data_IF_895770699136
#
_entry.id   IF_895770699136
#
_cell.length_a   1.000
_cell.length_b   1.000
_cell.length_c   1.000
_cell.angle_alpha   90.00
_cell.angle_beta   90.00
_cell.angle_gamma   90.00
#
_symmetry.space_group_name_H-M   'P 1'
#
loop_
_entity.id
_entity.type
_entity.pdbx_description
1 polymer ?
#
# COMPACT_ATOMS: atom_id res chain seq x y z
N UNK A 1 -6.41 16.15 -10.06
CA UNK A 1 -6.62 15.97 -8.23
C UNK A 1 -8.28 14.65 -8.32
N UNK A 2 -7.35 13.89 -7.06
CA UNK A 2 -8.77 13.05 -7.18
C UNK A 2 -9.88 13.77 -6.08
N UNK A 3 -10.92 14.07 -6.11
CA UNK A 3 -11.84 14.80 -5.18
C UNK A 3 -11.78 14.53 -3.52
N UNK A 4 -11.84 13.16 -3.66
CA UNK A 4 -12.04 12.72 -2.54
C UNK A 4 -10.52 11.56 -1.73
N UNK A 5 -10.56 12.23 -0.45
CA UNK A 5 -9.89 11.01 0.13
C UNK A 5 -10.30 10.71 1.80
N UNK A 6 -9.28 9.92 2.21
CA UNK A 6 -9.30 9.85 3.61
C UNK A 6 -8.25 10.23 4.23
N UNK A 7 -8.27 11.15 5.51
CA UNK A 7 -7.33 12.15 6.03
C UNK A 7 -7.63 11.74 7.97
N UNK A 8 -6.39 10.99 8.02
CA UNK A 8 -5.85 10.84 9.54
C UNK A 8 -5.69 11.84 10.49
N UNK A 9 -6.58 12.01 11.64
CA UNK A 9 -5.89 12.81 12.65
C UNK A 9 -4.95 12.36 13.76
N UNK A 10 -3.81 13.21 13.34
CA UNK A 10 -2.68 12.87 14.27
C UNK A 10 -2.08 13.57 15.36
N UNK A 11 -3.25 14.78 15.74
CA UNK A 11 -3.43 15.57 16.77
C UNK A 11 -3.77 15.58 17.93
N UNK A 12 -3.88 13.86 18.33
CA UNK A 12 -3.81 12.83 20.14
C UNK A 12 -2.97 11.96 19.67
N UNK A 13 -3.07 11.46 20.97
CA UNK A 13 -2.31 10.41 20.86
C UNK A 13 -2.15 8.92 20.45
N UNK A 14 -0.97 9.08 20.33
CA UNK A 14 -0.40 7.64 19.18
C UNK A 14 -1.00 6.21 19.55
N UNK A 15 -1.47 6.08 20.46
CA UNK A 15 -2.01 5.31 21.06
C UNK A 15 -3.62 5.14 20.85
N UNK A 16 -4.35 6.25 20.90
CA UNK A 16 -6.00 6.30 20.44
C UNK A 16 -5.69 6.24 18.95
N UNK A 17 -4.65 7.02 18.03
CA UNK A 17 -4.63 6.39 16.75
C UNK A 17 -4.72 4.96 16.24
N UNK A 18 -3.37 4.52 16.93
CA UNK A 18 -3.35 2.79 16.75
C UNK A 18 -4.56 2.22 17.18
N UNK A 19 -5.35 2.37 18.42
CA UNK A 19 -6.37 1.83 18.55
C UNK A 19 -8.13 2.09 17.37
N UNK A 20 -7.92 2.84 16.99
CA UNK A 20 -8.78 3.25 15.72
C UNK A 20 -8.28 2.71 14.56
N UNK A 21 -7.00 2.10 14.50
CA UNK A 21 -7.04 1.30 12.63
C UNK A 21 -7.79 -0.25 13.17
N UNK A 22 -8.40 -0.69 12.27
CA UNK A 22 -9.20 -1.63 12.12
C UNK A 22 -8.56 -2.43 11.91
N UNK A 23 -8.23 -4.22 12.79
CA UNK A 23 -7.57 -5.21 12.92
C UNK A 23 -5.84 -4.74 13.05
N UNK A 24 -5.53 -3.94 13.64
CA UNK A 24 -4.36 -3.38 14.14
C UNK A 24 -3.63 -4.74 14.35
N UNK A 25 -3.96 -5.04 15.67
CA UNK A 25 -3.44 -6.23 16.44
C UNK A 25 -2.88 -7.06 15.50
N UNK A 26 -4.44 -7.83 14.93
CA UNK A 26 -4.09 -8.89 13.97
C UNK A 26 -3.63 -8.66 12.86
N UNK A 27 -3.12 -7.39 12.25
CA UNK A 27 -2.26 -7.62 11.15
C UNK A 27 -0.40 -7.56 11.48
N UNK A 28 -0.46 -6.46 12.59
CA UNK A 28 0.58 -6.77 13.39
C UNK A 28 1.30 -8.15 13.83
N UNK A 29 0.49 -9.42 14.39
CA UNK A 29 0.80 -10.51 14.59
C UNK A 29 1.37 -11.35 13.59
N UNK A 30 0.69 -11.09 11.95
CA UNK A 30 0.88 -11.43 10.68
C UNK A 30 2.27 -11.41 10.28
N UNK A 31 2.33 -9.95 10.09
CA UNK A 31 3.46 -9.34 9.93
C UNK A 31 4.65 -9.84 10.57
N UNK A 32 4.88 -9.89 12.39
CA UNK A 32 5.77 -10.44 13.24
C UNK A 32 5.88 -11.68 12.63
N UNK A 33 4.80 -12.91 12.23
CA UNK A 33 4.75 -14.01 11.78
C UNK A 33 5.81 -14.88 10.41
N UNK A 34 5.74 -13.25 9.57
CA UNK A 34 6.22 -13.57 7.99
C UNK A 34 7.11 -12.81 7.95
N UNK A 35 7.97 -12.18 9.17
CA UNK A 35 9.54 -11.54 9.15
C UNK A 35 9.41 -10.39 8.47
N UNK A 36 7.67 -9.45 8.48
CA UNK A 36 7.63 -8.46 8.02
C UNK A 36 8.45 -6.98 8.60
N UNK A 37 9.31 -6.40 8.17
CA UNK A 37 10.17 -5.44 8.57
C UNK A 37 10.06 -4.49 7.73
N UNK A 38 9.97 -2.81 7.89
CA UNK A 38 10.05 -1.71 7.57
C UNK A 38 10.91 -1.03 7.91
N UNK A 39 11.71 -0.38 6.96
CA UNK A 39 12.73 0.71 7.44
C UNK A 39 12.80 1.87 6.69
N UNK A 40 13.47 3.16 7.45
CA UNK A 40 13.15 3.91 6.05
C UNK A 40 14.80 4.12 5.18
N UNK A 41 14.25 4.22 4.05
CA UNK A 41 15.44 3.96 3.10
C UNK A 41 15.78 5.02 2.41
N UNK A 42 16.45 5.39 1.41
CA UNK A 42 17.61 5.92 0.75
C UNK A 42 17.52 6.27 -0.87
N UNK A 43 17.82 7.62 -1.41
CA UNK A 43 17.13 7.45 -2.81
C UNK A 43 17.80 6.60 -3.65
N UNK A 44 18.75 5.65 -3.15
CA UNK A 44 19.28 4.29 -3.82
C UNK A 44 18.91 3.10 -3.97
N UNK A 45 17.61 3.17 -3.24
CA UNK A 45 16.63 2.08 -2.78
C UNK A 45 15.26 2.61 -3.83
N UNK A 46 15.00 3.89 -3.99
CA UNK A 46 13.85 3.75 -5.18
C UNK A 46 13.52 2.69 -6.29
N UNK A 47 14.54 2.40 -6.96
CA UNK A 47 14.16 1.16 -7.63
C UNK A 47 13.55 0.14 -7.43
N UNK A 48 13.28 0.24 -5.99
CA UNK A 48 11.97 -1.10 -5.77
C UNK A 48 10.63 -0.17 -5.79
N UNK A 49 10.79 1.06 -5.90
CA UNK A 49 9.24 1.62 -6.25
C UNK A 49 9.13 1.40 -7.46
N UNK A 50 9.89 2.25 -8.43
CA UNK A 50 9.76 2.17 -9.89
C UNK A 50 9.23 0.65 -10.59
N UNK A 51 10.53 -0.31 -10.30
CA UNK A 51 10.49 -1.94 -10.73
C UNK A 51 8.75 -2.26 -10.44
N UNK A 52 8.38 -2.14 -9.09
CA UNK A 52 6.93 -2.12 -8.79
C UNK A 52 5.97 -1.17 -9.75
N UNK A 53 5.88 -0.08 -9.83
CA UNK A 53 5.22 0.41 -10.21
C UNK A 53 4.90 0.33 -12.28
N UNK A 54 6.65 -0.35 -12.73
CA UNK A 54 6.09 -0.77 -13.85
C UNK A 54 5.57 -1.87 -13.98
N UNK A 55 5.56 -2.84 -13.27
CA UNK A 55 4.62 -4.16 -13.10
C UNK A 55 3.63 -3.58 -13.33
N UNK A 56 2.77 -3.04 -11.45
CA UNK A 56 1.13 -2.58 -12.06
C UNK A 56 1.17 -1.99 -13.42
N UNK A 57 1.91 -0.90 -14.11
CA UNK A 57 1.35 -0.23 -15.20
C UNK A 57 1.03 -1.46 -16.06
N UNK A 58 2.13 -2.51 -16.40
CA UNK A 58 1.88 -3.69 -17.97
C UNK A 58 0.67 -4.67 -17.16
N UNK A 59 -0.15 -4.23 -15.67
CA UNK A 59 -1.20 -4.83 -15.60
C UNK A 59 -2.35 -3.97 -16.01
N UNK A 60 -2.09 -3.02 -16.19
CA UNK A 60 -3.73 -1.92 -15.60
C UNK A 60 -3.20 -0.88 -16.94
N UNK A 61 -2.79 -1.11 -17.78
CA UNK A 61 -2.36 0.12 -18.85
C UNK A 61 -1.90 1.23 -18.29
N UNK A 62 -1.42 1.76 -17.59
CA UNK A 62 -0.82 3.09 -17.18
C UNK A 62 0.39 3.09 -17.72
N UNK A 63 0.80 4.63 -17.84
CA UNK A 63 2.26 4.56 -17.82
C UNK A 63 2.83 4.86 -16.25
N UNK A 64 3.94 3.82 -16.08
CA UNK A 64 4.63 4.50 -14.79
C UNK A 64 5.26 5.45 -14.88
N UNK A 65 5.37 6.27 -13.53
CA UNK A 65 7.06 7.12 -12.92
C UNK A 65 8.18 6.47 -13.53
N UNK A 66 9.05 6.41 -14.01
CA UNK A 66 10.28 6.29 -13.48
C UNK A 66 11.52 6.65 -12.86
N UNK A 67 12.23 5.99 -12.98
CA UNK A 67 13.09 6.42 -11.70
C UNK A 67 13.57 8.23 -11.42
N UNK A 68 13.81 8.87 -13.00
CA UNK A 68 14.09 9.86 -13.11
C UNK A 68 13.40 10.65 -12.35
N UNK A 69 12.17 10.57 -12.72
CA UNK A 69 11.03 11.68 -11.96
C UNK A 69 11.27 11.38 -10.39
N UNK A 70 11.30 10.37 -9.78
CA UNK A 70 11.26 10.01 -8.39
C UNK A 70 12.90 10.66 -7.46
N UNK A 71 13.69 10.60 -8.32
CA UNK A 71 14.96 11.23 -8.16
C UNK A 71 14.64 12.96 -8.39
N UNK A 72 14.63 13.20 -8.93
CA UNK A 72 13.86 14.19 -9.32
C UNK A 72 13.23 15.25 -7.96
N UNK A 73 12.27 14.37 -7.96
CA UNK A 73 10.92 14.82 -6.82
C UNK A 73 11.51 14.61 -5.68
N UNK A 74 12.99 13.78 -5.51
CA UNK A 74 13.48 14.12 -3.97
C UNK A 74 14.29 14.68 -3.89
N UNK A 75 15.04 15.41 -4.91
CA UNK A 75 15.81 16.47 -4.82
C UNK A 75 14.84 18.00 -4.56
N UNK A 76 13.94 17.96 -5.25
CA UNK A 76 13.02 19.55 -4.97
C UNK A 76 12.42 19.59 -3.46
N UNK A 77 12.12 18.25 -3.37
CA UNK A 77 11.15 18.38 -2.12
C UNK A 77 12.36 18.14 -1.05
N UNK A 78 13.50 17.56 -0.84
CA UNK A 78 13.98 17.26 0.28
C UNK A 78 14.43 18.36 1.40
N UNK A 79 13.97 18.37 2.48
CA UNK A 79 14.22 17.43 3.54
C UNK A 79 13.35 17.07 3.57
N UNK A 80 11.79 17.17 2.86
CA UNK A 80 10.49 16.39 3.37
C UNK A 80 9.97 15.46 2.59
N UNK A 81 11.23 15.11 2.32
CA UNK A 81 10.89 13.27 1.80
C UNK A 81 11.28 12.40 2.52
N UNK A 82 9.99 11.64 3.14
CA UNK A 82 9.99 10.36 3.35
C UNK A 82 9.65 9.21 2.79
N UNK A 83 11.21 8.65 2.28
CA UNK A 83 10.85 6.47 1.83
C UNK A 83 11.01 5.79 2.97
N UNK A 84 10.16 4.68 2.27
CA UNK A 84 10.08 3.50 3.46
C UNK A 84 9.70 2.19 2.13
N UNK A 85 11.11 1.37 2.98
CA UNK A 85 10.70 0.07 1.51
C UNK A 85 10.22 -1.35 3.05
N UNK A 86 9.53 -1.62 2.63
CA UNK A 86 9.18 -3.26 3.27
C UNK A 86 9.51 -4.61 2.74
N UNK A 87 10.25 -5.69 3.67
CA UNK A 87 11.05 -6.90 3.24
C UNK A 87 10.50 -7.60 3.84
N UNK A 88 10.65 -8.68 3.39
CA UNK A 88 10.86 -10.09 4.29
C UNK A 88 12.41 -10.35 4.12
N UNK A 89 12.07 -11.90 4.89
CA UNK A 89 13.06 -13.34 4.53
C UNK A 89 12.10 -13.96 4.41
N UNK A 90 11.61 -14.83 3.45
CA UNK A 90 11.08 -16.06 3.16
C UNK A 90 11.50 -17.29 3.75
N UNK A 91 12.54 -17.53 3.70
CA UNK A 91 12.55 -18.44 4.91
C UNK A 91 12.86 -18.42 6.17
N UNK A 92 12.67 -17.39 6.60
CA UNK A 92 12.48 -17.16 8.36
C UNK A 92 11.06 -17.25 8.56
N UNK A 93 10.14 -16.52 7.28
CA UNK A 93 8.95 -16.28 7.35
C UNK A 93 8.16 -17.73 7.52
N UNK A 94 8.30 -18.63 6.54
CA UNK A 94 8.35 -20.29 6.15
C UNK A 94 8.47 -20.88 7.53
N UNK A 95 9.68 -21.10 8.46
CA UNK A 95 10.57 -21.82 9.30
C UNK A 95 8.93 -21.20 10.76
N UNK A 96 8.81 -19.93 10.76
CA UNK A 96 7.94 -19.15 11.71
C UNK A 96 6.79 -19.83 11.61
N UNK A 97 5.96 -19.89 10.21
CA UNK A 97 4.78 -20.32 10.22
C UNK A 97 4.77 -21.74 10.07
N UNK A 98 5.31 -22.81 9.68
CA UNK A 98 6.18 -24.17 9.94
C UNK A 98 5.91 -24.46 11.80
N UNK A 99 6.73 -23.58 12.45
CA UNK A 99 6.38 -23.97 13.91
C UNK A 99 5.01 -23.47 14.50
N UNK A 100 4.59 -22.74 13.97
CA UNK A 100 2.98 -22.18 14.18
C UNK A 100 1.85 -23.26 13.93
N UNK A 101 2.11 -24.07 12.95
CA UNK A 101 1.27 -25.23 12.24
C UNK A 101 1.60 -26.32 13.73
N UNK A 102 3.16 -26.94 13.48
CA UNK A 102 3.09 -27.86 14.84
C UNK A 102 2.32 -27.52 16.08
N UNK A 103 2.71 -26.29 16.28
CA UNK A 103 2.35 -25.66 17.69
C UNK A 103 0.24 -26.09 17.79
N UNK A 104 0.01 -25.44 16.67
CA UNK A 104 -1.62 -25.34 16.69
C UNK A 104 -1.95 -26.93 16.56
N UNK A 105 -1.57 -27.71 15.80
CA UNK A 105 -1.58 -29.21 15.43
C UNK A 105 -1.91 -29.78 16.96
N UNK A 106 -0.65 -29.50 17.49
CA UNK A 106 -0.46 -29.96 18.88
C UNK A 106 -1.64 -29.65 19.97
N UNK A 107 -2.29 -28.45 20.12
CA UNK A 107 -3.16 -28.03 20.60
C UNK A 107 -5.17 -28.61 20.25
N UNK A 108 -5.02 -28.64 18.63
CA UNK A 108 -5.78 -29.62 18.50
C UNK A 108 -6.30 -30.96 19.20
N UNK A 109 -4.63 -31.87 19.40
CA UNK A 109 -5.13 -33.01 20.18
C UNK A 109 -5.28 -33.34 21.27
N UNK A 110 -5.21 -32.19 22.39
CA UNK A 110 -5.54 -31.75 23.32
C UNK A 110 -6.99 -31.27 24.06
N UNK A 111 -7.43 -30.52 22.86
CA UNK A 111 -8.64 -29.40 22.60
C UNK A 111 -10.08 -30.33 22.85
N UNK A 112 -10.73 -30.40 23.53
CA UNK A 112 -12.23 -31.50 23.88
C UNK A 112 -13.38 -30.34 23.08
N UNK A 113 -13.23 -29.04 23.19
CA UNK A 113 -14.19 -27.85 22.79
C UNK A 113 -14.56 -28.12 20.65
N UNK A 114 -15.45 -28.63 19.96
CA UNK A 114 -15.02 -28.56 18.52
C UNK A 114 -15.72 -27.57 18.39
N UNK A 115 -16.32 -26.51 18.76
CA UNK A 115 -16.44 -25.21 17.91
C UNK A 115 -14.96 -24.53 17.99
N UNK A 116 -14.52 -24.56 19.18
CA UNK A 116 -13.15 -24.20 19.49
C UNK A 116 -11.77 -25.40 18.18
N UNK A 117 -12.07 -25.62 17.74
CA UNK A 117 -10.95 -26.68 16.77
C UNK A 117 -11.39 -26.45 15.25
N UNK A 118 -12.20 -25.84 14.41
CA UNK A 118 -12.68 -25.24 13.90
C UNK A 118 -11.78 -23.99 12.86
N UNK A 119 -11.93 -23.30 13.52
CA UNK A 119 -11.20 -22.07 13.26
C UNK A 119 -9.93 -21.97 13.39
N UNK A 120 -8.72 -23.02 14.15
CA UNK A 120 -8.02 -23.39 14.11
C UNK A 120 -7.38 -24.20 12.92
N UNK A 121 -8.23 -25.04 12.63
CA UNK A 121 -8.21 -25.93 11.36
C UNK A 121 -8.14 -25.29 10.55
N UNK A 122 -8.87 -24.27 10.09
CA UNK A 122 -8.77 -23.35 8.94
C UNK A 122 -7.76 -22.09 9.19
N UNK A 123 -6.92 -22.12 9.89
CA UNK A 123 -5.84 -20.99 10.44
C UNK A 123 -4.88 -21.98 9.66
N UNK A 124 -4.68 -23.21 10.30
CA UNK A 124 -3.58 -24.23 9.72
C UNK A 124 -3.39 -24.31 8.36
N UNK A 125 -4.56 -25.05 7.95
CA UNK A 125 -4.95 -25.23 6.34
C UNK A 125 -4.44 -23.64 5.31
N UNK A 126 -4.55 -22.53 6.21
CA UNK A 126 -4.48 -21.76 5.46
C UNK A 126 -2.63 -21.25 5.02
N UNK A 127 -2.32 -21.25 6.56
CA UNK A 127 -0.58 -21.48 6.78
C UNK A 127 -0.26 -22.53 6.06
N UNK A 128 -0.37 -23.98 5.77
CA UNK A 128 0.33 -24.67 5.20
C UNK A 128 -0.02 -24.39 3.54
N UNK A 129 -0.60 -23.67 3.07
CA UNK A 129 -1.05 -23.02 1.62
C UNK A 129 -0.35 -22.19 1.48
N UNK A 130 0.21 -21.29 2.31
CA UNK A 130 0.76 -19.90 2.29
C UNK A 130 2.55 -20.70 2.28
N UNK A 131 2.49 -21.56 2.69
CA UNK A 131 4.40 -22.18 2.96
C UNK A 131 4.30 -22.84 1.53
N UNK A 132 3.24 -23.58 0.95
CA UNK A 132 3.25 -24.04 0.01
C UNK A 132 3.58 -22.96 -1.46
N UNK A 133 2.96 -22.30 -1.28
CA UNK A 133 3.10 -20.86 -2.16
C UNK A 133 4.47 -19.97 -2.18
N UNK A 134 5.14 -20.53 -1.08
CA UNK A 134 6.37 -19.53 -0.87
C UNK A 134 7.56 -20.42 -1.51
N UNK A 135 6.88 -21.92 -1.35
CA UNK A 135 7.73 -23.30 -1.90
C UNK A 135 7.60 -23.16 -3.64
N UNK A 136 6.54 -23.02 -4.25
CA UNK A 136 5.96 -23.42 -5.28
C UNK A 136 7.15 -22.21 -6.52
N UNK A 137 6.88 -20.84 -5.53
CA UNK A 137 6.96 -19.45 -6.44
C UNK A 137 8.47 -19.79 -6.11
N UNK A 138 9.94 -20.26 -5.75
CA UNK A 138 11.39 -20.56 -5.65
C UNK A 138 11.48 -19.53 -4.30
N UNK A 139 10.76 -18.78 -3.47
CA UNK A 139 10.93 -17.52 -2.55
C UNK A 139 11.79 -18.23 -1.41
N UNK A 140 12.07 -19.38 -1.16
CA UNK A 140 12.07 -19.96 0.16
C UNK A 140 14.33 -19.63 0.25
N UNK A 141 14.11 -18.34 0.54
CA UNK A 141 15.81 -17.78 0.33
C UNK A 141 15.94 -17.23 1.35
N UNK A 142 17.30 -17.72 1.89
CA UNK A 142 17.57 -17.04 3.28
C UNK A 142 17.98 -15.56 3.33
N UNK A 143 17.57 -14.35 2.41
CA UNK A 143 17.90 -13.13 2.57
C UNK A 143 16.41 -12.13 2.80
N UNK A 144 16.58 -11.40 2.79
CA UNK A 144 15.79 -9.72 2.60
C UNK A 144 15.36 -9.50 1.38
N UNK A 145 14.25 -9.40 1.01
CA UNK A 145 13.13 -9.03 -0.17
C UNK A 145 12.15 -8.51 -0.21
N UNK A 146 12.41 -7.50 -0.62
CA UNK A 146 11.85 -6.08 -1.10
C UNK A 146 10.20 -6.67 -0.98
N UNK A 147 9.19 -6.58 -0.43
CA UNK A 147 7.78 -6.58 -1.01
C UNK A 147 7.11 -5.32 -1.63
N UNK A 148 7.65 -4.57 -1.32
CA UNK A 148 7.27 -2.99 -1.50
C UNK A 148 8.06 -1.42 -1.26
N UNK A 149 7.03 -0.62 -1.69
CA UNK A 149 7.90 0.88 -1.14
C UNK A 149 7.21 1.87 -0.89
N UNK A 150 7.38 3.13 -0.28
CA UNK A 150 6.34 4.02 -0.15
C UNK A 150 7.17 5.41 -0.31
N UNK A 151 6.45 6.57 -0.98
CA UNK A 151 7.02 7.95 -1.13
C UNK A 151 5.92 8.94 -0.46
N UNK A 152 6.62 9.55 0.58
CA UNK A 152 6.15 10.41 1.47
C UNK A 152 6.59 11.58 1.24
N UNK A 153 5.70 12.95 1.34
CA UNK A 153 6.23 14.05 1.47
C UNK A 153 5.16 14.47 3.06
N UNK A 154 6.36 15.31 3.80
CA UNK A 154 5.82 15.87 5.00
C UNK A 154 6.16 17.21 5.08
N UNK A 155 5.08 18.42 4.83
CA UNK A 155 5.81 19.83 4.65
C UNK A 155 5.01 20.26 5.91
N UNK A 156 6.08 20.74 6.96
CA UNK A 156 4.71 21.30 8.13
C UNK A 156 4.39 19.76 9.10
N UNK A 157 3.11 20.25 9.65
CA UNK A 157 2.70 19.10 10.35
C UNK A 157 1.79 17.95 9.20
N UNK A 158 2.04 18.39 8.09
CA UNK A 158 0.89 17.49 7.11
C UNK A 158 1.73 16.72 6.47
N UNK A 159 1.12 15.48 5.84
CA UNK A 159 1.89 14.39 5.44
C UNK A 159 1.02 14.03 4.02
N UNK A 160 1.59 14.00 2.87
CA UNK A 160 0.94 13.65 2.12
C UNK A 160 1.49 12.05 1.50
N UNK A 161 0.75 11.26 0.99
CA UNK A 161 1.37 9.74 0.27
C UNK A 161 1.70 10.37 -0.95
N UNK A 162 2.50 10.29 -1.54
CA UNK A 162 2.70 10.68 -3.10
C UNK A 162 2.28 9.49 -4.05
N UNK A 163 3.04 7.96 -3.50
CA UNK A 163 3.33 6.81 -4.36
C UNK A 163 3.64 5.81 -3.58
N UNK A 164 2.64 4.51 -3.42
CA UNK A 164 2.98 3.55 -2.61
C UNK A 164 3.24 2.62 -4.11
N UNK A 165 3.69 1.60 -3.83
CA UNK A 165 3.78 -0.04 -4.29
C UNK A 165 3.78 -0.97 -3.11
N UNK A 166 2.90 -2.23 -3.19
CA UNK A 166 3.18 -3.44 -2.63
C UNK A 166 3.13 -4.33 -3.12
N UNK A 167 3.98 -5.28 -3.64
CA UNK A 167 3.96 -6.57 -4.31
C UNK A 167 2.34 -7.58 -3.57
N UNK A 168 1.20 -7.62 -5.22
CA UNK A 168 0.08 -8.39 -4.77
C UNK A 168 -0.20 -9.81 -4.62
N UNK A 169 1.46 -10.78 -4.99
CA UNK A 169 1.15 -11.95 -4.10
C UNK A 169 1.50 -11.72 -2.59
N UNK A 170 1.14 -13.04 -2.22
CA UNK A 170 1.47 -12.69 -0.55
C UNK A 170 0.56 -12.08 0.19
N UNK A 171 -0.61 -11.64 -0.27
CA UNK A 171 -1.63 -10.61 0.37
C UNK A 171 -1.64 -10.79 2.21
N UNK A 172 -1.53 -12.22 2.68
CA UNK A 172 -1.28 -12.18 3.86
C UNK A 172 -0.16 -11.67 4.55
N UNK A 173 1.39 -11.54 3.96
CA UNK A 173 2.51 -10.47 4.56
C UNK A 173 1.96 -8.97 4.95
N UNK A 174 0.60 -8.67 4.90
CA UNK A 174 -0.15 -7.38 4.61
C UNK A 174 1.09 -6.33 4.83
N UNK A 175 2.09 -6.29 3.66
CA UNK A 175 3.19 -5.65 3.20
C UNK A 175 2.43 -3.98 3.45
N UNK A 176 1.41 -3.75 2.55
CA UNK A 176 0.94 -2.19 2.36
C UNK A 176 0.12 -1.76 4.53
N UNK A 177 0.01 -2.66 4.81
CA UNK A 177 -0.58 -1.83 6.15
C UNK A 177 0.34 -1.92 6.89
N UNK A 178 1.85 -2.59 7.12
CA UNK A 178 3.13 -2.84 7.67
C UNK A 178 3.79 -1.02 7.34
N UNK A 179 3.55 -0.40 5.86
CA UNK A 179 4.24 0.58 5.60
C UNK A 179 3.32 1.61 5.88
N UNK A 180 2.05 1.43 6.07
CA UNK A 180 1.15 2.68 6.57
C UNK A 180 1.57 2.91 8.00
N UNK A 181 1.38 1.63 8.83
CA UNK A 181 1.55 1.58 10.54
C UNK A 181 3.06 2.73 10.95
N UNK A 182 3.66 1.80 9.81
CA UNK A 182 5.06 2.44 10.16
C UNK A 182 4.98 3.94 10.00
N UNK A 183 5.50 4.27 9.01
CA UNK A 183 4.96 5.45 8.20
C UNK A 183 4.15 6.43 9.46
N UNK A 184 3.25 6.10 9.88
CA UNK A 184 2.39 7.04 11.30
C UNK A 184 2.98 7.15 11.97
N UNK A 185 3.67 6.09 12.75
CA UNK A 185 4.25 6.17 14.00
C UNK A 185 5.68 6.84 13.89
N UNK A 186 6.10 6.59 12.90
CA UNK A 186 7.43 7.38 12.39
C UNK A 186 7.03 8.89 12.32
N UNK A 187 6.11 9.25 11.44
CA UNK A 187 5.88 10.80 10.93
C UNK A 187 5.32 11.40 12.39
N UNK A 188 4.43 10.97 13.37
CA UNK A 188 3.92 10.91 14.13
C UNK A 188 4.74 11.85 15.32
N UNK A 189 5.85 10.91 15.43
CA UNK A 189 6.75 11.31 16.36
C UNK A 189 7.67 12.21 15.78
N UNK A 190 7.67 12.46 14.64
CA UNK A 190 8.51 14.04 13.91
C UNK A 190 7.31 15.32 13.87
N UNK A 191 6.27 14.96 14.80
CA UNK A 191 5.28 15.99 14.98
C UNK A 191 4.10 16.43 13.64
N UNK A 192 3.95 15.15 12.87
CA UNK A 192 2.89 15.36 11.93
C UNK A 192 1.34 15.23 12.79
N UNK A 193 0.78 16.10 12.44
CA UNK A 193 -0.61 16.28 12.66
C UNK A 193 -1.65 15.88 11.50
N UNK A 194 -1.52 15.32 10.32
CA UNK A 194 -2.09 14.96 9.53
C UNK A 194 -1.89 14.33 8.57
N UNK A 195 -2.52 12.75 8.46
CA UNK A 195 -1.81 12.10 7.26
C UNK A 195 -2.66 11.68 6.13
N UNK A 196 -2.54 11.96 4.89
CA UNK A 196 -3.34 11.70 3.77
C UNK A 196 -2.87 10.67 3.00
N UNK A 197 -4.32 10.00 3.03
CA UNK A 197 -4.10 8.40 2.51
C UNK A 197 -4.41 9.12 0.81
N UNK A 198 -4.23 9.80 0.26
CA UNK A 198 -4.18 10.25 -1.55
C UNK A 198 -5.68 9.82 -1.57
N UNK A 199 -5.91 10.42 -3.34
CA UNK A 199 -7.29 9.89 -3.68
C UNK A 199 -7.85 8.49 -3.79
N UNK A 200 -9.41 8.57 -3.88
CA UNK A 200 -10.14 7.60 -3.91
C UNK A 200 -11.11 7.85 -4.61
N UNK A 201 -11.87 7.02 -5.28
CA UNK A 201 -13.41 7.43 -6.20
C UNK A 201 -14.50 7.90 -5.29
N UNK A 202 -14.86 7.62 -3.84
CA UNK A 202 -15.65 8.28 -3.46
C UNK A 202 -16.71 7.47 -3.70
N UNK A 203 -16.98 6.20 -4.63
CA UNK A 203 -17.92 5.74 -4.69
C UNK A 203 -18.46 4.73 -2.98
N UNK A 204 -19.40 4.39 -3.05
CA UNK A 204 -19.26 3.69 -1.43
C UNK A 204 -20.47 2.43 -2.16
N UNK A 205 -20.88 2.01 -4.05
CA UNK A 205 -20.74 0.68 -4.72
C UNK A 205 -19.58 0.07 -3.80
N UNK A 206 -20.01 -1.22 -3.55
CA UNK A 206 -18.74 -2.02 -3.41
C UNK A 206 -18.22 -3.44 -4.38
N UNK A 207 -19.56 -3.15 -5.81
CA UNK A 207 -19.02 -3.39 -6.94
C UNK A 207 -17.88 -2.04 -7.89
N UNK A 208 -17.76 -1.42 -7.19
CA UNK A 208 -16.38 -0.26 -7.80
C UNK A 208 -15.21 -0.70 -7.76
N UNK A 209 -14.48 -0.51 -8.92
CA UNK A 209 -13.23 -1.39 -9.35
C UNK A 209 -12.39 -1.00 -8.03
N UNK A 210 -12.78 0.31 -7.46
CA UNK A 210 -11.45 0.80 -6.75
C UNK A 210 -12.12 0.93 -4.63
N UNK A 211 -13.44 0.64 -4.79
CA UNK A 211 -13.62 -0.25 -3.62
C UNK A 211 -13.13 -0.76 -2.61
N UNK A 212 -12.35 -1.99 -2.68
CA UNK A 212 -11.58 -2.38 -1.90
C UNK A 212 -9.91 -1.62 -1.68
N UNK A 213 -9.79 -0.34 -2.37
CA UNK A 213 -8.73 0.51 -2.21
C UNK A 213 -9.34 1.10 -1.08
N UNK A 214 -10.30 1.63 -1.37
CA UNK A 214 -11.40 2.95 -0.50
C UNK A 214 -11.21 2.29 1.07
N UNK A 215 -11.84 1.15 1.24
CA UNK A 215 -12.34 0.24 2.30
C UNK A 215 -10.77 -0.35 3.02
N UNK A 216 -9.41 -0.32 2.60
CA UNK A 216 -8.60 -0.39 3.13
C UNK A 216 -8.07 1.29 3.47
N UNK A 217 -8.31 2.33 2.82
CA UNK A 217 -8.30 3.28 3.45
C UNK A 217 -8.94 3.98 4.47
N UNK A 218 -9.84 3.34 4.24
CA UNK A 218 -10.96 3.75 5.99
C UNK A 218 -10.67 3.14 6.60
N UNK A 219 -10.03 1.83 6.83
CA UNK A 219 -9.73 0.97 7.80
C UNK A 219 -8.67 1.73 8.74
N UNK A 220 -7.96 2.55 8.68
CA UNK A 220 -7.01 3.25 9.33
C UNK A 220 -7.66 4.69 10.43
N UNK A 221 -9.40 4.38 10.02
CA UNK A 221 -9.84 4.96 11.01
C UNK A 221 -9.53 6.99 10.84
N UNK A 222 -9.32 7.17 9.75
CA UNK A 222 -9.28 8.65 9.08
C UNK A 222 -10.79 8.96 8.41
N UNK A 223 -11.02 10.26 8.61
CA UNK A 223 -12.12 10.74 8.26
C UNK A 223 -12.45 10.92 6.59
N UNK A 224 -13.67 10.85 5.95
CA UNK A 224 -13.38 11.34 4.59
C UNK A 224 -14.01 13.09 4.56
N UNK A 225 -13.02 12.93 3.45
CA UNK A 225 -13.15 14.77 2.85
C UNK A 225 -13.20 14.22 1.72
N UNK A 226 -13.94 15.57 1.23
CA UNK A 226 -14.29 16.52 0.03
C UNK A 226 -13.30 17.10 -0.55
N UNK A 227 -12.38 17.42 -1.39
CA UNK A 227 -11.71 18.69 -1.72
C UNK A 227 -12.98 19.59 -2.68
N UNK A 228 -12.49 21.12 -2.47
CA UNK A 228 -13.38 21.91 -3.96
C UNK A 228 -13.59 21.24 -5.12
N UNK A 229 -12.05 21.15 -5.22
CA UNK A 229 -11.93 20.11 -7.11
C UNK A 229 -11.07 21.47 -7.54
N UNK A 230 -10.85 21.29 -8.62
CA UNK A 230 -10.21 22.04 -9.53
C UNK A 230 -10.98 23.04 -10.10
N UNK A 231 -10.12 24.13 -10.28
CA UNK A 231 -11.00 25.45 -10.91
C UNK A 231 -9.70 26.06 -11.71
N UNK A 232 -10.14 26.18 -13.33
CA UNK A 232 -9.33 26.74 -14.27
C UNK A 232 -9.82 28.47 -14.29
N UNK A 233 -8.60 29.29 -14.26
CA UNK A 233 -8.63 30.62 -14.51
C UNK A 233 -8.71 30.62 -16.34
N UNK A 234 -10.14 30.89 -17.13
CA UNK A 234 -10.37 30.71 -18.03
C UNK A 234 -9.64 32.51 -18.95
N UNK A 235 -8.34 32.85 -19.01
CA UNK A 235 -8.16 33.98 -19.53
C UNK A 235 -8.42 33.92 -20.80
N UNK A 236 -8.72 33.09 -21.97
CA UNK A 236 -9.04 33.29 -23.33
C UNK A 236 -10.09 32.10 -24.06
N UNK A 237 -11.07 32.00 -23.42
CA UNK A 237 -12.19 31.31 -23.75
C UNK A 237 -12.04 30.02 -25.12
N UNK A 238 -11.97 30.89 -26.15
CA UNK A 238 -11.87 29.89 -27.35
C UNK A 238 -9.90 29.24 -27.53
N UNK A 239 -9.16 29.98 -26.97
CA UNK A 239 -7.92 28.67 -26.73
C UNK A 239 -7.71 27.43 -25.15
N UNK A 240 -8.77 27.81 -24.62
CA UNK A 240 -9.05 27.04 -23.91
C UNK A 240 -10.08 26.25 -24.51
N UNK A 241 -10.92 26.30 -24.75
CA UNK A 241 -12.18 24.94 -25.67
C UNK A 241 -11.24 24.35 -26.42
N UNK A 242 -10.28 24.98 -27.43
CA UNK A 242 -9.75 24.12 -28.28
C UNK A 242 -8.36 23.19 -27.67
N UNK A 243 -7.87 23.95 -26.36
CA UNK A 243 -7.03 23.19 -25.47
C UNK A 243 -7.88 21.97 -25.21
N UNK A 244 -8.86 21.76 -24.29
CA UNK A 244 -9.73 20.91 -23.60
C UNK A 244 -9.98 19.89 -24.73
N UNK A 245 -10.47 20.55 -25.94
CA UNK A 245 -10.75 19.22 -27.07
C UNK A 245 -9.77 18.59 -27.17
N UNK A 246 -8.41 18.88 -27.97
CA UNK A 246 -7.37 18.63 -28.20
C UNK A 246 -6.74 17.41 -27.07
N UNK A 247 -6.60 18.09 -26.20
CA UNK A 247 -6.00 17.13 -24.81
C UNK A 247 -6.93 16.19 -24.67
N UNK A 248 -8.21 15.90 -24.17
CA UNK A 248 -8.99 15.38 -24.18
C UNK A 248 -8.92 14.01 -25.59
N UNK A 249 -9.15 14.38 -26.71
CA UNK A 249 -8.67 13.39 -27.46
C UNK A 249 -7.56 12.95 -27.60
N UNK A 250 -6.25 13.86 -27.28
CA UNK A 250 -5.01 13.29 -27.65
C UNK A 250 -4.55 12.07 -26.53
N UNK A 251 -5.61 12.37 -25.20
CA UNK A 251 -5.25 11.37 -24.09
C UNK A 251 -6.43 9.71 -24.34
N UNK A 252 -7.72 9.92 -25.45
CA UNK A 252 -8.37 8.94 -25.62
C UNK A 252 -7.67 8.32 -27.14
N UNK A 253 -6.87 9.03 -27.87
CA UNK A 253 -5.79 8.04 -28.83
C UNK A 253 -4.77 7.56 -28.31
N UNK A 254 -4.11 8.06 -27.13
CA UNK A 254 -3.00 7.34 -26.74
C UNK A 254 -3.07 6.25 -26.27
N UNK A 255 -4.40 6.33 -25.14
CA UNK A 255 -5.16 5.32 -24.30
C UNK A 255 -4.99 4.11 -25.39
N UNK A 256 -5.82 4.19 -26.45
CA UNK A 256 -6.11 3.07 -27.61
C UNK A 256 -5.24 2.70 -28.37
N UNK A 257 -4.05 3.19 -29.09
CA UNK A 257 -2.74 2.86 -28.88
C UNK A 257 -2.33 2.08 -28.22
N UNK A 258 -1.98 2.33 -27.13
CA UNK A 258 -1.18 1.48 -25.65
C UNK A 258 -2.25 0.04 -25.38
N UNK A 259 -3.50 -0.15 -25.52
CA UNK A 259 -4.36 -0.91 -25.79
C UNK A 259 -4.16 -2.10 -26.76
N UNK A 260 -3.69 -1.59 -27.93
CA UNK A 260 -2.94 -1.89 -29.22
C UNK A 260 -2.18 -2.91 -29.17
N UNK A 261 -0.85 -1.62 -28.33
CA UNK A 261 0.68 -2.50 -28.28
C UNK A 261 0.50 -3.01 -27.20
N UNK A 262 0.18 -3.49 -26.06
CA UNK A 262 0.06 -4.13 -25.18
C UNK A 262 -0.79 -5.33 -25.26
N UNK A 263 -1.35 -5.88 -26.17
CA UNK A 263 -1.95 -6.55 -26.49
C UNK A 263 -1.15 -7.72 -27.45
N UNK A 264 -0.03 -7.69 -27.63
CA UNK A 264 1.22 -8.57 -28.29
C UNK A 264 2.31 -8.78 -27.26
#
# INVERSE_FOLDING_TARGET
MSRYTYRLDLDQPLNKVLKGIKRCSQYNNKNEQRDVHVHKATIDELPVLCEGQEELAKKLGFEPYGLAYFQKLWKCYAPYVHYYVVSTNFHTAKCNLEAIVQQDENKLKTMKDENKKAPIIKSIDAMKKEIQEIVDQGLDVDQQVALGAKFIIMQGVNVWNVNMYTKKTLMNFRAAFALHRYAIEDLYNQGAKTYDFEGISGSLDPKDEYYGQQDFKKSFGGDFLEFLGEFDAVFDQKKYDLWFKTDHMYRRVRRKLRYIFNKK
#
